data_IF_956214662251
#
_entry.id   IF_956214662251
#
_cell.length_a   1.000
_cell.length_b   1.000
_cell.length_c   1.000
_cell.angle_alpha   90.00
_cell.angle_beta   90.00
_cell.angle_gamma   90.00
#
_symmetry.space_group_name_H-M   'P 1'
#
loop_
_entity.id
_entity.type
_entity.pdbx_description
1 polymer ?
#
# COMPACT_ATOMS: atom_id res chain seq x y z
N UNK A 1 14.14 -39.81 13.71
CA UNK A 1 14.24 -38.49 11.93
C UNK A 1 13.13 -37.81 12.45
N UNK A 2 13.18 -37.02 13.29
CA UNK A 2 11.73 -36.15 13.34
C UNK A 2 12.44 -34.54 12.96
N UNK A 3 11.95 -34.58 11.50
CA UNK A 3 12.15 -33.04 10.93
C UNK A 3 10.67 -32.11 11.72
N UNK A 4 10.59 -31.53 13.15
CA UNK A 4 10.16 -30.37 13.69
C UNK A 4 10.04 -29.18 12.26
N UNK A 5 8.26 -29.02 11.89
CA UNK A 5 8.08 -27.99 11.64
C UNK A 5 7.97 -27.10 12.33
N UNK A 6 9.14 -25.95 12.69
CA UNK A 6 8.72 -24.95 13.28
C UNK A 6 9.16 -23.94 12.82
N UNK A 7 8.23 -23.00 12.05
CA UNK A 7 8.19 -21.33 11.78
C UNK A 7 6.86 -20.95 11.03
N UNK A 8 5.70 -20.11 11.11
CA UNK A 8 5.10 -19.95 10.12
C UNK A 8 5.75 -18.69 9.87
N UNK A 9 6.43 -17.77 8.78
CA UNK A 9 6.73 -16.81 8.10
C UNK A 9 6.17 -16.07 8.12
N UNK A 10 6.24 -15.22 9.77
CA UNK A 10 5.59 -13.99 10.26
C UNK A 10 6.23 -12.64 8.86
N UNK A 11 5.79 -11.92 8.57
CA UNK A 11 6.40 -10.61 7.36
C UNK A 11 7.26 -9.85 8.49
N UNK A 12 8.70 -9.93 8.33
CA UNK A 12 9.30 -9.30 8.73
C UNK A 12 9.09 -8.36 9.45
N UNK A 13 10.54 -7.54 10.00
CA UNK A 13 9.81 -7.07 11.59
C UNK A 13 9.96 -5.30 10.69
N UNK A 14 10.27 -4.76 9.52
CA UNK A 14 10.29 -3.15 9.31
C UNK A 14 9.43 -2.75 9.13
N UNK A 15 9.04 -1.53 9.30
CA UNK A 15 8.36 -0.44 9.22
C UNK A 15 7.68 -0.94 7.71
N UNK A 16 6.59 -0.75 7.73
CA UNK A 16 6.22 -0.84 5.67
C UNK A 16 4.87 -0.10 6.03
N UNK A 17 4.28 0.71 4.32
CA UNK A 17 2.82 1.23 4.46
C UNK A 17 2.74 0.60 3.13
N UNK A 18 1.51 1.06 3.08
CA UNK A 18 0.55 -0.31 1.55
C UNK A 18 -0.35 1.35 0.75
N UNK A 19 0.55 2.05 0.08
CA UNK A 19 -0.09 2.83 -0.89
C UNK A 19 -1.32 2.72 -1.95
N UNK A 20 -2.79 2.58 -1.58
CA UNK A 20 -3.72 2.69 -2.43
C UNK A 20 -4.43 3.38 -2.57
N UNK A 21 -5.46 3.11 -3.30
CA UNK A 21 -6.94 4.40 -3.68
C UNK A 21 -8.53 3.53 -3.86
N UNK A 22 -9.15 4.49 -4.29
CA UNK A 22 -10.41 3.71 -4.97
C UNK A 22 -10.56 3.18 -6.26
N UNK A 23 -9.85 3.70 -6.97
CA UNK A 23 -9.48 3.03 -8.23
C UNK A 23 -8.19 3.59 -8.70
N UNK A 24 -8.34 3.25 -10.21
CA UNK A 24 -7.00 3.51 -10.64
C UNK A 24 -7.09 4.85 -11.48
N UNK A 25 -6.08 5.74 -11.85
CA UNK A 25 -5.89 7.40 -11.70
C UNK A 25 -6.24 8.31 -10.93
N UNK A 26 -6.24 7.71 -9.78
CA UNK A 26 -6.26 8.66 -8.61
C UNK A 26 -4.86 9.45 -7.83
N UNK A 27 -3.55 8.73 -8.63
CA UNK A 27 -2.40 9.47 -8.43
C UNK A 27 -1.25 8.53 -7.35
N UNK A 28 -1.65 7.04 -7.06
CA UNK A 28 -1.39 6.32 -5.99
C UNK A 28 -0.12 6.17 -6.73
N UNK A 29 0.44 6.00 -7.85
CA UNK A 29 1.76 6.11 -8.37
C UNK A 29 2.44 7.02 -8.34
N UNK A 30 2.41 7.87 -8.34
CA UNK A 30 3.12 9.35 -8.28
C UNK A 30 3.18 9.50 -6.96
N UNK A 31 2.33 9.56 -5.86
CA UNK A 31 2.65 9.13 -4.36
C UNK A 31 3.58 8.32 -3.89
N UNK A 32 3.37 7.10 -4.51
CA UNK A 32 4.39 6.47 -4.19
C UNK A 32 5.63 7.04 -4.37
N UNK A 33 6.23 6.67 -5.71
CA UNK A 33 7.05 7.30 -5.92
C UNK A 33 7.78 8.34 -5.35
N UNK A 34 6.95 9.60 -5.47
CA UNK A 34 6.94 10.82 -4.41
C UNK A 34 7.37 10.49 -2.69
N UNK A 35 7.28 9.56 -1.97
CA UNK A 35 7.68 9.20 -1.18
C UNK A 35 8.26 8.26 -0.91
N UNK A 36 8.88 7.55 -1.72
CA UNK A 36 9.86 6.54 -1.92
C UNK A 36 11.17 7.79 -2.02
N UNK A 37 11.08 8.43 -2.96
CA UNK A 37 12.24 9.63 -3.44
C UNK A 37 12.78 10.52 -1.75
N UNK A 38 11.23 10.60 -1.62
CA UNK A 38 11.61 11.61 -0.18
C UNK A 38 12.29 10.66 0.87
N UNK A 39 12.07 9.83 0.67
CA UNK A 39 13.03 8.71 1.90
C UNK A 39 14.42 8.56 1.39
N UNK A 40 14.58 7.58 1.03
CA UNK A 40 15.57 7.74 0.00
C UNK A 40 16.65 9.17 -0.22
N UNK A 41 16.21 10.21 -0.61
CA UNK A 41 16.79 11.38 0.06
C UNK A 41 17.38 11.95 1.50
N UNK A 42 15.96 11.74 2.48
CA UNK A 42 16.54 11.15 4.15
C UNK A 42 17.70 10.47 3.94
N UNK A 43 17.77 9.77 3.11
CA UNK A 43 18.94 8.46 3.86
C UNK A 43 18.53 7.28 3.59
N UNK A 44 17.04 6.59 3.70
CA UNK A 44 16.67 5.61 4.18
C UNK A 44 16.78 4.63 2.79
N UNK A 45 17.33 3.44 3.03
CA UNK A 45 17.20 2.02 2.33
C UNK A 45 15.82 2.03 2.18
N UNK A 46 15.09 2.04 1.28
CA UNK A 46 13.53 2.11 1.11
C UNK A 46 13.37 0.72 -0.01
N UNK A 47 12.89 -0.59 0.71
CA UNK A 47 12.52 -1.49 -0.48
C UNK A 47 10.93 -1.50 -1.08
N UNK A 48 11.11 -1.14 -2.16
CA UNK A 48 9.86 -1.04 -2.93
C UNK A 48 9.10 -2.32 -3.60
N UNK A 49 7.87 -2.56 -3.28
CA UNK A 49 7.21 -3.15 -3.40
C UNK A 49 6.16 -2.59 -4.81
N UNK A 50 5.40 -3.68 -5.52
CA UNK A 50 4.15 -3.62 -6.51
C UNK A 50 3.06 -4.80 -5.89
N UNK A 51 2.16 -4.39 -6.63
CA UNK A 51 0.76 -5.59 -6.33
C UNK A 51 0.80 -5.80 -7.64
N UNK A 52 0.75 -7.01 -7.39
CA UNK A 52 0.03 -7.85 -9.05
C UNK A 52 1.55 -7.86 -9.84
N UNK A 53 1.77 -8.53 -11.25
CA UNK A 53 2.47 -8.55 -12.26
C UNK A 53 2.46 -7.55 -13.13
N UNK A 54 3.52 -6.25 -12.66
CA UNK A 54 3.62 -4.87 -13.41
C UNK A 54 5.29 -5.34 -14.08
N UNK A 55 5.37 -4.28 -14.55
CA UNK A 55 6.67 -4.11 -15.28
C UNK A 55 7.13 -2.64 -15.32
N UNK A 56 6.46 -2.07 -15.40
CA UNK A 56 7.15 -0.37 -15.28
C UNK A 56 6.78 0.46 -14.68
N UNK A 57 5.94 0.10 -13.52
CA UNK A 57 6.27 0.39 -12.16
C UNK A 57 7.28 -0.04 -11.36
N UNK A 58 7.72 -1.06 -11.40
CA UNK A 58 8.94 -1.86 -10.55
C UNK A 58 10.11 -1.29 -11.12
N UNK A 59 9.93 -0.57 -12.78
CA UNK A 59 10.94 0.05 -13.25
C UNK A 59 11.51 1.51 -12.52
N UNK A 60 10.77 2.02 -12.46
CA UNK A 60 10.74 3.69 -11.76
C UNK A 60 10.96 3.27 -10.66
N UNK A 61 10.03 2.52 -9.62
CA UNK A 61 10.93 2.44 -8.35
C UNK A 61 12.11 1.50 -7.95
N UNK A 62 12.74 1.26 -9.15
CA UNK A 62 14.04 0.44 -8.45
C UNK A 62 14.83 1.98 -9.13
N UNK A 63 14.63 2.30 -10.02
CA UNK A 63 15.61 3.51 -10.05
C UNK A 63 15.91 4.44 -9.05
N UNK A 64 14.65 4.61 -8.45
CA UNK A 64 14.34 5.71 -7.46
C UNK A 64 15.42 4.97 -6.22
N UNK A 65 14.89 4.04 -5.86
CA UNK A 65 15.20 3.17 -4.38
C UNK A 65 16.36 2.64 -4.60
N UNK A 66 17.16 2.20 -5.89
CA UNK A 66 18.51 1.71 -5.86
C UNK A 66 18.16 0.44 -5.66
N UNK A 67 16.83 -0.46 -5.25
CA UNK A 67 16.99 -1.35 -4.91
C UNK A 67 15.89 -1.91 -5.59
N UNK A 68 15.95 -3.70 -6.03
CA UNK A 68 14.94 -4.15 -7.31
C UNK A 68 13.46 -4.31 -6.62
N UNK A 69 12.69 -3.52 -7.30
CA UNK A 69 11.29 -3.46 -6.97
C UNK A 69 10.71 -5.30 -6.83
N UNK A 70 10.05 -5.23 -6.13
CA UNK A 70 9.20 -6.75 -6.40
C UNK A 70 8.50 -7.05 -6.73
N UNK A 71 7.62 -7.99 -7.52
CA UNK A 71 6.21 -8.31 -7.33
C UNK A 71 5.40 -8.85 -6.61
N UNK A 72 4.01 -8.29 -6.26
CA UNK A 72 3.81 -9.08 -4.88
C UNK A 72 2.50 -9.56 -5.60
N UNK A 73 2.28 -10.96 -5.91
CA UNK A 73 1.14 -11.31 -6.85
C UNK A 73 0.38 -12.72 -6.03
N UNK A 74 -0.95 -12.04 -5.44
CA UNK A 74 -1.69 -13.04 -4.77
C UNK A 74 -2.46 -13.82 -5.40
N UNK A 75 -2.65 -13.81 -6.61
CA UNK A 75 -3.61 -14.55 -7.75
C UNK A 75 -2.27 -15.46 -8.12
N UNK A 76 -0.65 -15.58 -7.96
CA UNK A 76 0.31 -16.18 -8.61
C UNK A 76 0.93 -16.89 -7.48
N UNK A 77 1.09 -16.22 -6.48
CA UNK A 77 1.85 -16.82 -5.17
C UNK A 77 0.95 -17.20 -4.21
N UNK A 78 0.97 -17.94 -3.22
CA UNK A 78 -0.10 -18.10 -2.08
C UNK A 78 0.64 -17.07 -0.91
N UNK A 79 0.27 -17.54 0.37
CA UNK A 79 0.33 -16.97 1.15
C UNK A 79 2.06 -16.62 1.50
N UNK A 80 2.33 -18.14 1.62
CA UNK A 80 3.93 -18.68 1.99
C UNK A 80 4.95 -17.78 1.14
N UNK A 81 4.47 -17.76 -0.44
CA UNK A 81 4.91 -17.12 -1.58
C UNK A 81 5.73 -15.37 -1.68
N UNK A 82 4.31 -14.83 -1.15
CA UNK A 82 4.13 -13.36 -0.19
C UNK A 82 5.04 -13.23 0.73
N UNK A 83 4.88 -13.65 1.52
CA UNK A 83 5.57 -13.34 2.85
C UNK A 83 7.47 -14.03 2.22
N UNK A 84 7.57 -14.73 1.71
CA UNK A 84 9.10 -14.95 1.66
C UNK A 84 9.70 -13.84 0.65
N UNK A 85 8.74 -13.75 -0.78
CA UNK A 85 9.40 -12.82 -1.42
C UNK A 85 9.79 -11.57 -0.54
N UNK A 86 8.66 -10.91 0.27
CA UNK A 86 8.38 -10.23 0.97
C UNK A 86 10.05 -9.85 1.96
N UNK A 87 10.19 -10.92 3.09
CA UNK A 87 11.32 -10.96 3.61
C UNK A 87 12.72 -10.94 2.97
N UNK A 88 12.80 -11.82 1.93
CA UNK A 88 14.00 -11.75 1.01
C UNK A 88 13.97 -10.77 0.72
N UNK A 89 13.45 -10.05 0.02
CA UNK A 89 13.49 -8.58 -0.67
C UNK A 89 14.44 -7.52 0.53
N UNK A 90 13.46 -7.71 1.62
CA UNK A 90 13.82 -6.91 2.91
C UNK A 90 15.14 -7.24 3.33
N UNK A 91 15.81 -8.22 3.71
CA UNK A 91 16.68 -8.36 4.28
C UNK A 91 18.14 -9.02 3.16
N UNK A 92 17.76 -8.44 1.92
CA UNK A 92 18.69 -8.20 0.61
C UNK A 92 19.80 -7.62 1.13
N UNK A 93 20.94 -7.66 1.28
CA UNK A 93 22.86 -6.90 1.04
C UNK A 93 22.02 -6.28 2.80
N UNK A 94 22.17 -5.09 2.97
CA UNK A 94 22.53 -4.60 4.50
C UNK A 94 21.37 -4.68 4.82
N UNK A 95 20.26 -4.73 4.51
CA UNK A 95 18.94 -5.18 4.49
C UNK A 95 18.02 -3.23 3.99
N UNK A 96 16.59 -3.21 4.59
CA UNK A 96 15.91 -2.27 4.18
C UNK A 96 15.35 -1.95 5.47
N UNK A 97 15.42 -0.46 5.13
CA UNK A 97 14.75 0.36 6.48
C UNK A 97 12.83 0.25 6.72
N UNK A 98 12.67 0.42 5.77
CA UNK A 98 11.42 0.69 5.80
C UNK A 98 11.13 -0.14 4.00
N UNK A 99 10.02 -0.60 4.35
CA UNK A 99 9.16 -0.97 2.75
C UNK A 99 8.16 -0.10 2.51
N UNK A 100 8.15 0.23 1.45
CA UNK A 100 6.66 0.91 0.35
C UNK A 100 6.21 -0.04 -0.61
N UNK A 101 4.58 -0.56 -0.37
CA UNK A 101 3.67 -1.28 -1.11
C UNK A 101 2.75 -0.33 -2.07
N UNK A 102 3.11 -0.57 -3.54
CA UNK A 102 2.12 0.24 -4.15
C UNK A 102 0.92 -0.74 -4.71
N UNK A 103 0.09 -0.37 -4.06
CA UNK A 103 -1.55 -1.10 -4.57
C UNK A 103 -1.73 -1.09 -6.43
N UNK A 104 -2.31 -2.04 -6.83
CA UNK A 104 -2.86 -2.22 -7.88
C UNK A 104 -4.14 -1.67 -8.42
N UNK A 105 -4.82 -1.19 -9.30
CA UNK A 105 -6.32 -0.39 -9.41
C UNK A 105 -6.87 -0.13 -7.78
N UNK A 106 -7.67 -0.39 -7.59
CA UNK A 106 -8.67 0.31 -6.44
C UNK A 106 -8.37 -0.69 -5.44
N UNK A 107 -8.72 -0.66 -3.88
CA UNK A 107 -7.55 -1.58 -3.47
C UNK A 107 -8.48 -2.75 -3.00
N UNK A 108 -9.90 -3.15 -3.60
CA UNK A 108 -10.61 -3.90 -3.39
C UNK A 108 -10.93 -5.02 -4.84
N UNK A 109 -10.13 -4.18 -5.93
CA UNK A 109 -10.39 -4.87 -6.81
C UNK A 109 -9.14 -5.85 -7.59
N UNK A 110 -9.89 -7.13 -7.46
CA UNK A 110 -8.75 -8.19 -7.18
C UNK A 110 -9.70 -9.26 -8.65
N UNK A 111 -9.32 -10.19 -9.03
CA UNK A 111 -9.56 -11.70 -10.06
C UNK A 111 -10.59 -11.75 -10.00
N UNK A 112 -11.21 -11.70 -8.64
CA UNK A 112 -12.60 -12.32 -8.03
C UNK A 112 -13.56 -11.40 -7.49
N UNK A 113 -14.98 -11.56 -7.86
CA UNK A 113 -16.31 -10.41 -7.59
C UNK A 113 -16.41 -10.84 -5.96
N UNK A 114 -15.87 -12.28 -5.05
CA UNK A 114 -16.07 -12.18 -3.76
C UNK A 114 -15.25 -12.63 -2.65
N UNK A 115 -14.35 -12.89 -3.06
CA UNK A 115 -12.85 -12.87 -2.50
C UNK A 115 -11.95 -11.52 -3.14
N UNK A 116 -10.67 -11.83 -2.40
CA UNK A 116 -9.53 -10.40 -2.42
C UNK A 116 -8.58 -11.30 -3.20
N UNK A 117 -8.61 -12.18 -3.90
CA UNK A 117 -8.21 -12.79 -4.30
C UNK A 117 -7.25 -12.00 -5.49
N UNK A 118 -6.16 -11.73 -5.63
CA UNK A 118 -5.24 -10.95 -6.57
C UNK A 118 -5.66 -9.36 -6.36
N UNK A 119 -5.83 -9.33 -5.38
CA UNK A 119 -6.67 -7.64 -4.58
C UNK A 119 -5.38 -7.05 -4.09
N UNK A 120 -5.23 -5.17 -3.93
CA UNK A 120 -4.54 -5.15 -2.80
C UNK A 120 -5.15 -5.20 -1.69
N UNK A 121 -5.70 -5.52 -1.40
CA UNK A 121 -6.39 -5.65 0.14
C UNK A 121 -5.91 -7.10 0.69
N UNK A 122 -5.90 -8.16 -0.34
CA UNK A 122 -4.88 -9.82 0.20
C UNK A 122 -3.88 -9.39 0.22
N UNK A 123 -3.21 -8.38 0.13
CA UNK A 123 -1.43 -8.34 0.41
C UNK A 123 -1.42 -7.24 1.50
N UNK A 124 -2.56 -6.25 1.69
CA UNK A 124 -2.60 -5.69 3.30
C UNK A 124 -2.68 -6.67 4.35
N UNK A 125 -3.91 -7.67 4.20
CA UNK A 125 -3.75 -8.43 5.22
C UNK A 125 -2.93 -9.53 5.59
N UNK A 126 -1.80 -10.32 4.37
CA UNK A 126 -0.78 -11.31 4.54
C UNK A 126 0.30 -10.20 5.27
N UNK A 127 0.54 -9.38 4.52
CA UNK A 127 1.51 -8.51 5.10
C UNK A 127 0.98 -7.85 6.44
N UNK A 128 -0.05 -7.70 6.79
CA UNK A 128 -0.83 -7.20 7.90
C UNK A 128 -0.19 -5.33 7.60
N UNK A 129 -0.26 -4.78 6.87
CA UNK A 129 0.26 -3.81 6.51
C UNK A 129 -0.82 -2.65 6.90
N UNK A 130 -0.16 -1.18 7.08
CA UNK A 130 -1.52 -0.16 7.04
C UNK A 130 -1.34 0.30 5.52
N UNK A 131 -2.80 1.15 5.50
CA UNK A 131 -3.20 1.41 4.47
C UNK A 131 -2.75 2.72 4.56
N UNK A 132 -2.28 3.81 3.74
CA UNK A 132 -2.69 5.11 3.27
C UNK A 132 -3.41 5.06 1.84
N UNK A 133 -4.60 5.53 2.05
CA UNK A 133 -5.54 5.49 1.01
C UNK A 133 -5.51 6.90 0.01
N UNK A 134 -5.27 7.06 -1.18
CA UNK A 134 -5.43 8.32 -2.30
C UNK A 134 -6.86 8.51 -2.52
N UNK A 135 -7.28 9.71 -2.20
CA UNK A 135 -8.45 10.19 -2.93
C UNK A 135 -7.94 11.26 -3.63
N UNK A 136 -8.06 10.89 -5.21
CA UNK A 136 -8.49 12.29 -6.23
C UNK A 136 -9.45 13.07 -5.36
N UNK A 137 -9.14 14.34 -5.01
CA UNK A 137 -9.98 15.19 -4.14
C UNK A 137 -11.08 16.07 -5.18
N UNK A 138 -10.66 16.02 -6.29
CA UNK A 138 -10.93 17.22 -7.26
C UNK A 138 -12.68 17.23 -6.87
N UNK A 139 -12.86 18.71 -6.65
CA UNK A 139 -14.49 18.84 -6.39
C UNK A 139 -14.94 18.18 -5.52
N UNK A 140 -14.62 17.43 -4.17
CA UNK A 140 -14.92 17.22 -3.27
C UNK A 140 -14.52 17.38 -2.18
N UNK A 141 -14.68 17.69 -1.01
CA UNK A 141 -14.86 17.07 0.75
C UNK A 141 -15.22 16.31 1.68
N UNK A 142 -16.41 17.12 1.61
CA UNK A 142 -17.28 15.82 2.90
C UNK A 142 -17.61 14.55 2.30
N UNK A 143 -17.86 14.13 1.07
CA UNK A 143 -18.01 12.73 0.24
C UNK A 143 -16.46 12.26 0.64
N UNK A 144 -15.33 12.93 0.48
CA UNK A 144 -14.17 12.19 1.07
C UNK A 144 -14.31 11.49 2.19
N UNK A 145 -14.80 11.61 2.92
CA UNK A 145 -15.68 11.29 4.38
C UNK A 145 -16.26 10.06 4.25
N UNK A 146 -17.43 10.07 3.15
CA UNK A 146 -17.59 9.01 2.66
C UNK A 146 -17.53 7.84 2.21
N UNK A 147 -16.51 8.40 1.39
CA UNK A 147 -15.46 7.52 0.86
C UNK A 147 -14.78 6.50 1.74
N UNK A 148 -13.82 7.29 2.93
CA UNK A 148 -13.02 6.60 3.40
C UNK A 148 -13.89 5.52 4.41
N UNK A 149 -14.80 6.19 4.99
CA UNK A 149 -16.17 5.38 5.82
C UNK A 149 -16.40 4.15 5.01
N UNK A 150 -16.99 3.94 3.97
CA UNK A 150 -17.21 2.90 3.07
C UNK A 150 -16.28 2.19 3.18
N UNK A 151 -14.98 2.72 2.63
CA UNK A 151 -13.88 1.47 2.73
C UNK A 151 -13.23 0.57 3.71
N UNK A 152 -13.39 1.75 4.90
CA UNK A 152 -13.17 0.86 6.24
C UNK A 152 -14.42 0.21 6.88
N UNK A 153 -15.78 0.70 6.66
CA UNK A 153 -16.60 -0.58 7.13
C UNK A 153 -16.89 -1.69 5.78
N UNK A 154 -16.01 -1.61 4.69
CA UNK A 154 -16.26 -2.68 4.19
C UNK A 154 -15.65 -3.91 4.10
N UNK A 155 -14.42 -4.10 4.75
CA UNK A 155 -13.49 -4.74 5.25
C UNK A 155 -13.04 -4.19 6.44
N UNK A 156 -13.03 -4.75 7.67
CA UNK A 156 -12.40 -4.19 8.96
C UNK A 156 -11.36 -5.10 9.00
N UNK A 157 -10.52 -5.61 8.42
CA UNK A 157 -9.61 -6.72 8.62
C UNK A 157 -8.45 -5.49 7.88
N UNK A 158 -8.85 -4.21 6.77
CA UNK A 158 -7.87 -3.64 5.93
C UNK A 158 -7.78 -2.47 6.76
N UNK A 159 -6.75 -2.58 7.52
CA UNK A 159 -6.25 -1.08 8.58
C UNK A 159 -6.14 0.46 7.58
N UNK A 160 -7.00 0.87 7.62
CA UNK A 160 -6.61 2.15 6.67
C UNK A 160 -6.43 3.37 7.70
N UNK A 161 -5.05 3.69 7.45
CA UNK A 161 -4.42 4.34 8.69
C UNK A 161 -4.23 5.83 8.52
N UNK A 162 -4.38 5.95 7.22
CA UNK A 162 -4.03 7.64 6.78
C UNK A 162 -4.57 7.73 5.68
N UNK A 163 -5.26 9.08 4.88
CA UNK A 163 -5.54 9.52 3.62
C UNK A 163 -4.34 10.58 3.22
N UNK A 164 -4.08 10.55 1.94
CA UNK A 164 -3.77 11.47 1.12
C UNK A 164 -4.40 11.93 0.13
N UNK A 165 -4.84 13.39 0.36
CA UNK A 165 -5.93 13.77 -0.71
C UNK A 165 -5.41 14.58 -2.17
N UNK A 166 -4.97 14.05 -3.10
CA UNK A 166 -4.75 14.31 -4.27
C UNK A 166 -5.59 15.60 -5.07
N UNK A 167 -5.08 16.30 -6.10
CA UNK A 167 -6.05 17.35 -6.82
C UNK A 167 -6.54 18.56 -5.85
N UNK A 168 -6.02 18.57 -5.01
CA UNK A 168 -6.81 19.42 -3.62
C UNK A 168 -6.44 20.93 -4.45
N UNK A 169 -7.87 21.61 -4.48
CA UNK A 169 -7.89 22.75 -5.44
C UNK A 169 -7.16 24.14 -4.43
N UNK A 170 -6.68 23.83 -3.15
CA UNK A 170 -6.25 24.97 -2.19
C UNK A 170 -6.65 24.44 -1.06
N UNK A 171 -5.83 25.80 0.21
CA UNK A 171 -5.75 25.32 1.69
C UNK A 171 -7.00 24.86 2.17
N UNK A 172 -8.06 25.71 1.90
CA UNK A 172 -9.55 25.77 2.65
C UNK A 172 -10.26 24.86 1.73
N UNK A 173 -9.64 24.25 0.66
CA UNK A 173 -9.97 22.80 0.21
C UNK A 173 -9.86 21.54 0.80
N UNK A 174 -8.64 21.44 1.08
CA UNK A 174 -7.85 20.90 2.11
C UNK A 174 -8.12 20.49 3.71
N UNK A 175 -8.53 21.79 4.09
CA UNK A 175 -9.10 21.82 5.63
C UNK A 175 -10.30 20.86 5.80
N UNK A 176 -11.33 22.05 4.98
CA UNK A 176 -12.51 21.00 4.62
C UNK A 176 -12.78 19.49 4.82
N UNK A 177 -11.83 18.92 3.69
CA UNK A 177 -11.92 17.67 3.46
C UNK A 177 -11.38 16.78 4.67
N UNK A 178 -9.95 16.93 5.37
CA UNK A 178 -9.63 17.06 6.07
C UNK A 178 -10.71 16.19 7.82
N UNK A 179 -10.59 17.97 7.77
CA UNK A 179 -11.86 17.93 8.67
C UNK A 179 -12.97 16.74 8.91
N UNK A 180 -13.55 17.09 7.88
CA UNK A 180 -14.72 15.92 7.42
C UNK A 180 -14.05 14.27 7.54
N UNK A 181 -12.66 14.21 6.79
CA UNK A 181 -12.70 12.73 7.25
C UNK A 181 -12.38 12.60 8.43
N UNK A 182 -11.66 13.16 9.25
CA UNK A 182 -11.16 13.43 11.13
C UNK A 182 -11.94 12.78 11.66
N UNK A 183 -13.32 13.86 11.05
CA UNK A 183 -14.31 13.57 12.17
C UNK A 183 -15.19 12.53 12.28
N UNK A 184 -15.96 12.05 10.32
CA UNK A 184 -16.75 10.80 10.49
C UNK A 184 -15.76 9.65 10.81
N UNK A 185 -14.39 9.84 10.63
CA UNK A 185 -14.08 8.10 10.32
C UNK A 185 -12.93 7.72 11.46
N UNK A 186 -12.22 8.79 11.24
CA UNK A 186 -11.45 8.92 12.89
C UNK A 186 -9.80 9.02 12.19
N UNK A 187 -9.66 8.80 11.04
CA UNK A 187 -8.56 8.65 10.19
C UNK A 187 -8.09 9.80 9.94
N UNK A 188 -6.34 10.43 10.04
CA UNK A 188 -5.80 11.17 10.00
C UNK A 188 -5.47 11.50 8.60
#
# INVERSE_FOLDING_TARGET
MSHSKQSGTEAGSIPRVLISADRSSSGKTTISMGLMAALVSRGYKVQSFKVALDYIDPSYHTEITGRFCRNLDGYLMDEEGILDVYSHACETGDGADIAIIEGVRGLYEGFESLSDLGSTAQIAKILKCPVVFVINARSITRSSAALISGYKNFDPDVEIAGVVLNNIGGRRHAEKAKEAIEYYTGVP
#
